data_IF_800160316042
#
_entry.id   IF_800160316042
#
_cell.length_a   1.000
_cell.length_b   1.000
_cell.length_c   1.000
_cell.angle_alpha   90.00
_cell.angle_beta   90.00
_cell.angle_gamma   90.00
#
_symmetry.space_group_name_H-M   'P 1'
#
loop_
_entity.id
_entity.type
_entity.pdbx_description
1 polymer ?
#
# COMPACT_ATOMS: atom_id res chain seq x y z
N UNK A 1 6.74 52.57 61.23
CA UNK A 1 5.40 52.21 60.22
C UNK A 1 6.00 50.73 60.10
N UNK A 2 5.40 49.64 60.87
CA UNK A 2 5.31 48.21 60.61
C UNK A 2 4.29 48.12 58.92
N UNK A 3 5.10 47.78 57.56
CA UNK A 3 4.06 47.93 56.73
C UNK A 3 3.88 45.81 57.15
N UNK A 4 2.85 45.64 57.40
CA UNK A 4 1.72 44.48 57.73
C UNK A 4 1.70 43.73 55.87
N UNK A 5 2.34 43.61 55.44
CA UNK A 5 2.38 43.11 54.26
C UNK A 5 1.82 41.46 54.73
N UNK A 6 0.43 41.16 55.10
CA UNK A 6 0.09 39.66 55.29
C UNK A 6 0.06 39.29 53.96
N UNK A 7 0.83 38.33 53.87
CA UNK A 7 0.90 37.43 52.56
C UNK A 7 -0.53 36.99 52.36
N UNK A 8 -1.21 37.01 51.96
CA UNK A 8 -2.68 36.22 52.17
C UNK A 8 -2.91 35.19 51.14
N UNK A 9 -2.68 33.91 51.50
CA UNK A 9 -2.82 33.05 50.56
C UNK A 9 -4.40 33.33 49.72
N UNK A 10 -4.20 33.28 48.50
CA UNK A 10 -5.26 33.30 47.44
C UNK A 10 -6.52 32.93 47.52
N UNK A 11 -7.47 33.22 47.87
CA UNK A 11 -8.86 32.47 48.32
C UNK A 11 -9.17 31.26 47.28
N UNK A 12 -9.55 30.45 48.47
CA UNK A 12 -9.92 28.71 47.83
C UNK A 12 -10.69 28.96 46.52
N UNK A 13 -10.59 28.87 45.65
CA UNK A 13 -11.62 29.55 44.48
C UNK A 13 -13.02 28.21 44.66
N UNK A 14 -13.23 27.45 44.71
CA UNK A 14 -14.41 26.86 44.95
C UNK A 14 -15.64 27.07 46.14
N UNK A 15 -15.01 28.15 47.18
CA UNK A 15 -15.73 28.50 48.20
C UNK A 15 -16.41 29.78 47.78
N UNK A 16 -16.15 30.30 46.64
CA UNK A 16 -16.36 31.71 46.49
C UNK A 16 -17.49 31.88 44.72
N UNK A 17 -17.16 30.58 43.87
CA UNK A 17 -17.43 29.93 42.27
C UNK A 17 -17.38 28.97 42.33
N UNK A 18 -18.37 28.80 40.93
CA UNK A 18 -18.61 27.58 40.37
C UNK A 18 -18.00 27.64 39.78
N UNK A 19 -17.33 26.44 38.75
CA UNK A 19 -16.21 26.24 37.73
C UNK A 19 -17.07 25.29 37.02
N UNK A 20 -17.47 25.18 35.29
CA UNK A 20 -18.03 24.39 34.74
C UNK A 20 -16.71 24.35 33.23
N UNK A 21 -17.02 23.09 33.09
CA UNK A 21 -16.06 22.93 31.47
C UNK A 21 -17.11 22.14 30.76
N UNK A 22 -17.34 22.51 29.54
CA UNK A 22 -17.86 21.65 28.52
C UNK A 22 -16.96 21.87 26.97
N UNK A 23 -16.93 20.65 26.82
CA UNK A 23 -16.07 19.93 25.61
C UNK A 23 -16.53 18.91 25.09
N UNK A 24 -16.58 18.91 23.41
CA UNK A 24 -17.14 17.64 22.99
C UNK A 24 -16.09 17.16 22.03
N UNK A 25 -15.59 15.76 21.45
CA UNK A 25 -15.26 15.72 20.21
C UNK A 25 -15.42 16.24 19.00
N UNK A 26 -15.17 16.58 18.29
CA UNK A 26 -15.48 16.59 16.86
C UNK A 26 -16.05 15.35 15.94
N UNK A 27 -17.63 15.36 15.94
CA UNK A 27 -18.53 14.64 15.27
C UNK A 27 -18.93 14.04 16.42
N UNK A 28 -18.95 14.48 17.77
CA UNK A 28 -19.81 13.95 18.87
C UNK A 28 -21.62 14.32 18.21
N UNK A 29 -22.28 13.27 18.51
CA UNK A 29 -24.01 13.34 18.34
C UNK A 29 -24.10 14.79 19.52
N UNK A 30 -24.54 16.07 19.60
CA UNK A 30 -25.03 16.84 20.24
C UNK A 30 -26.67 15.75 21.15
N UNK A 31 -27.10 15.57 20.88
CA UNK A 31 -27.84 14.66 21.24
C UNK A 31 -27.82 13.91 22.46
N UNK A 32 -26.59 12.95 22.18
CA UNK A 32 -25.83 12.29 22.69
C UNK A 32 -25.46 12.29 23.98
N UNK A 33 -25.82 12.74 25.63
CA UNK A 33 -24.94 12.77 26.26
C UNK A 33 -23.67 12.00 26.69
N UNK A 34 -22.37 13.20 26.75
CA UNK A 34 -21.45 11.82 27.15
C UNK A 34 -21.22 10.99 28.77
N UNK A 35 -20.07 9.99 28.38
CA UNK A 35 -20.10 9.16 29.23
C UNK A 35 -19.68 9.85 30.81
N UNK A 36 -20.67 9.26 31.53
CA UNK A 36 -20.47 9.86 33.30
C UNK A 36 -19.59 9.55 33.76
N UNK A 37 -18.15 9.01 32.84
CA UNK A 37 -16.89 8.75 33.44
C UNK A 37 -16.07 10.05 32.69
N UNK A 38 -16.39 10.62 31.71
CA UNK A 38 -16.32 11.78 31.06
C UNK A 38 -16.07 13.08 31.76
N UNK A 39 -17.45 12.85 32.52
CA UNK A 39 -18.00 14.29 33.50
C UNK A 39 -17.09 14.18 34.65
N UNK A 40 -16.91 13.04 35.55
CA UNK A 40 -15.93 12.88 36.74
C UNK A 40 -14.61 13.24 36.21
N UNK A 41 -14.40 12.76 35.18
CA UNK A 41 -12.68 12.79 34.95
C UNK A 41 -12.40 14.66 34.43
N UNK A 42 -13.69 15.23 33.69
CA UNK A 42 -13.14 16.53 33.86
C UNK A 42 -13.45 17.34 35.24
N UNK A 43 -14.28 16.95 36.19
CA UNK A 43 -14.50 17.22 37.24
C UNK A 43 -12.93 17.61 38.26
N UNK A 44 -12.54 16.01 37.88
CA UNK A 44 -10.96 16.08 38.71
C UNK A 44 -9.43 16.72 37.73
N UNK A 45 -9.93 16.94 36.98
CA UNK A 45 -9.15 18.18 36.00
C UNK A 45 -9.24 19.51 36.65
N UNK A 46 -10.59 19.81 36.98
CA UNK A 46 -10.85 21.07 37.41
C UNK A 46 -10.68 22.04 38.71
N UNK A 47 -10.91 20.65 39.95
CA UNK A 47 -10.31 20.31 41.40
C UNK A 47 -9.15 20.37 41.24
N UNK A 48 -7.73 19.64 40.36
CA UNK A 48 -6.82 19.77 40.45
C UNK A 48 -5.79 20.93 39.96
N UNK A 49 -6.82 21.72 39.14
CA UNK A 49 -6.44 23.43 39.09
C UNK A 49 -6.43 24.01 40.43
N UNK A 50 -7.88 24.34 40.43
CA UNK A 50 -8.73 24.79 41.81
C UNK A 50 -7.76 24.79 42.70
N UNK A 51 -7.25 23.53 43.03
CA UNK A 51 -6.41 23.27 44.45
C UNK A 51 -5.01 23.83 44.33
N UNK A 52 -4.61 24.23 42.56
CA UNK A 52 -3.06 24.92 42.19
C UNK A 52 -1.95 23.84 42.47
N UNK A 53 -2.63 22.38 41.90
CA UNK A 53 -1.45 21.41 41.37
C UNK A 53 -1.09 21.19 40.04
N UNK A 54 -2.31 21.99 39.30
CA UNK A 54 -2.09 21.79 37.67
C UNK A 54 -1.89 23.62 37.41
N UNK A 55 -1.17 23.42 36.03
CA UNK A 55 -1.22 24.76 35.85
C UNK A 55 -2.18 25.41 34.79
N UNK A 56 -2.68 26.23 34.52
CA UNK A 56 -3.59 27.07 33.87
C UNK A 56 -3.79 26.75 32.62
N UNK A 57 -2.56 27.20 32.10
CA UNK A 57 -2.07 26.74 30.62
C UNK A 57 -2.39 24.96 29.94
N UNK A 58 -2.54 24.35 30.83
CA UNK A 58 -2.97 23.02 30.15
C UNK A 58 -3.93 22.03 30.84
N UNK A 59 -4.88 23.35 31.14
CA UNK A 59 -6.49 22.75 30.92
C UNK A 59 -6.76 22.54 30.11
N UNK A 60 -7.11 22.68 29.25
CA UNK A 60 -7.76 22.37 27.96
C UNK A 60 -7.29 21.41 27.13
N UNK A 61 -5.94 20.71 27.64
CA UNK A 61 -5.45 19.94 26.75
C UNK A 61 -5.83 18.89 27.64
N UNK A 62 -5.94 18.79 29.02
CA UNK A 62 -6.37 17.70 30.05
C UNK A 62 -7.97 17.32 30.07
N UNK A 63 -8.34 18.48 30.04
CA UNK A 63 -9.96 18.05 29.24
C UNK A 63 -10.23 17.81 28.29
N UNK A 64 -9.64 17.84 27.29
CA UNK A 64 -9.60 17.29 26.01
C UNK A 64 -9.38 15.73 26.06
N UNK A 65 -8.41 15.53 26.31
CA UNK A 65 -7.67 13.89 26.54
C UNK A 65 -8.84 13.56 27.54
N UNK A 66 -9.14 14.07 28.60
CA UNK A 66 -9.95 13.56 29.80
C UNK A 66 -11.20 12.51 28.97
N UNK A 67 -11.70 13.76 28.37
CA UNK A 67 -12.74 13.24 27.85
C UNK A 67 -12.49 12.11 26.83
N UNK A 68 -11.82 12.42 25.41
CA UNK A 68 -11.87 11.49 24.94
C UNK A 68 -11.50 10.05 25.29
N UNK A 69 -10.31 9.73 26.65
CA UNK A 69 -9.97 8.54 27.31
C UNK A 69 -11.20 8.26 27.90
N UNK A 70 -12.28 8.88 28.21
CA UNK A 70 -14.00 8.02 28.87
C UNK A 70 -14.47 7.97 27.35
N UNK A 71 -14.72 7.98 26.23
CA UNK A 71 -15.32 7.56 25.34
C UNK A 71 -15.31 6.09 25.24
N UNK A 72 -16.54 4.96 25.01
CA UNK A 72 -16.56 4.07 25.15
C UNK A 72 -17.17 3.33 23.99
N UNK A 73 -17.68 4.11 23.27
CA UNK A 73 -18.34 3.54 21.40
C UNK A 73 -17.17 4.43 20.76
N UNK A 74 -17.44 4.08 19.49
CA UNK A 74 -17.06 4.19 18.31
C UNK A 74 -15.58 4.50 17.70
N UNK A 75 -15.61 4.97 17.19
CA UNK A 75 -13.66 5.21 16.75
C UNK A 75 -13.68 6.91 17.33
N UNK A 76 -12.41 6.92 17.96
CA UNK A 76 -11.62 8.01 18.11
C UNK A 76 -10.57 8.16 17.11
N UNK A 77 -10.36 9.39 16.24
CA UNK A 77 -9.14 9.63 15.53
C UNK A 77 -8.55 10.67 15.74
N UNK A 78 -7.66 10.88 16.23
CA UNK A 78 -7.01 12.24 17.46
C UNK A 78 -8.11 12.93 17.94
N UNK A 79 -8.41 14.29 17.85
CA UNK A 79 -9.83 15.11 18.39
C UNK A 79 -10.92 14.76 17.81
N UNK A 80 -10.71 14.04 16.90
CA UNK A 80 -12.34 13.73 16.25
C UNK A 80 -12.79 12.32 16.40
N UNK A 81 -14.35 11.91 16.43
CA UNK A 81 -15.52 10.46 16.91
C UNK A 81 -15.63 10.51 16.08
N UNK A 82 -16.02 9.51 15.34
CA UNK A 82 -17.12 8.51 14.44
C UNK A 82 -17.95 7.53 15.16
N UNK A 83 -18.80 7.21 14.78
CA UNK A 83 -19.75 5.88 15.04
C UNK A 83 -18.66 4.73 14.10
N UNK A 84 -17.92 4.75 13.25
CA UNK A 84 -16.99 3.77 12.81
C UNK A 84 -18.05 2.65 12.15
N UNK A 85 -18.83 2.72 11.93
CA UNK A 85 -20.16 2.05 11.05
C UNK A 85 -20.29 2.80 9.47
N UNK A 86 -19.30 2.95 9.63
CA UNK A 86 -19.43 3.55 7.92
C UNK A 86 -18.14 4.24 7.30
N UNK A 87 -17.82 3.50 6.16
CA UNK A 87 -16.59 3.81 5.25
C UNK A 87 -16.22 4.64 5.10
N UNK A 88 -16.55 5.81 4.78
CA UNK A 88 -16.03 6.79 3.96
C UNK A 88 -15.93 7.56 5.22
N UNK A 89 -16.83 7.80 5.95
CA UNK A 89 -16.26 8.20 7.43
C UNK A 89 -15.13 7.97 7.83
N UNK A 90 -14.58 6.95 8.49
CA UNK A 90 -13.43 6.31 8.82
C UNK A 90 -12.02 7.48 7.66
N UNK A 91 -12.44 6.45 6.33
CA UNK A 91 -11.14 7.37 5.27
C UNK A 91 -11.10 8.73 5.31
N UNK A 92 -12.50 9.66 5.71
CA UNK A 92 -12.39 11.07 5.47
C UNK A 92 -11.53 11.57 6.97
N UNK A 93 -11.82 10.76 8.17
CA UNK A 93 -11.29 10.70 9.44
C UNK A 93 -9.97 10.82 9.30
N UNK A 94 -9.40 9.85 8.99
CA UNK A 94 -7.86 9.56 8.57
C UNK A 94 -7.63 10.97 7.96
N UNK A 95 -8.03 11.34 6.93
CA UNK A 95 -7.07 12.42 6.39
C UNK A 95 -6.39 13.64 6.76
N UNK A 96 -6.36 13.69 8.53
CA UNK A 96 -6.00 14.21 8.92
C UNK A 96 -4.41 13.51 9.47
N UNK A 97 -4.26 12.21 9.16
CA UNK A 97 -2.92 11.41 9.76
C UNK A 97 -2.20 11.81 8.04
N UNK A 98 -0.97 11.59 8.62
CA UNK A 98 0.09 11.37 7.11
C UNK A 98 0.34 9.80 6.85
N UNK A 99 0.05 9.77 5.51
CA UNK A 99 0.03 8.61 4.46
C UNK A 99 -0.14 8.60 3.45
N UNK A 100 0.11 8.38 2.22
CA UNK A 100 -0.88 7.82 0.61
C UNK A 100 -1.85 7.36 0.97
N UNK A 101 -2.58 7.94 -0.25
CA UNK A 101 -3.87 7.32 -0.63
C UNK A 101 -4.29 6.14 -0.16
N UNK A 102 -3.32 5.24 -0.78
CA UNK A 102 -3.80 3.88 -0.74
C UNK A 102 -3.33 3.40 0.60
N UNK A 103 -2.47 3.73 1.22
CA UNK A 103 -2.11 3.47 3.17
C UNK A 103 -3.17 3.66 3.14
N UNK A 104 -3.87 4.97 3.59
CA UNK A 104 -5.49 5.86 3.68
C UNK A 104 -6.44 4.62 3.78
N UNK A 105 -6.77 3.94 2.48
CA UNK A 105 -7.60 3.38 2.13
C UNK A 105 -7.41 2.08 2.62
N UNK A 106 -6.67 1.21 2.80
CA UNK A 106 -6.51 -0.03 3.86
C UNK A 106 -6.17 0.15 4.86
N UNK A 107 -5.92 1.32 5.38
CA UNK A 107 -5.96 1.60 7.27
C UNK A 107 -7.71 1.93 7.21
N UNK A 108 -8.31 2.27 5.77
CA UNK A 108 -9.78 2.16 6.40
C UNK A 108 -10.53 1.01 6.51
N UNK A 109 -10.16 0.36 5.58
CA UNK A 109 -10.36 -1.20 5.74
C UNK A 109 -10.51 -1.89 7.08
N UNK A 110 -8.93 -1.82 7.42
CA UNK A 110 -8.50 -2.36 8.40
C UNK A 110 -9.55 -1.70 10.13
N UNK A 111 -9.53 -0.46 10.08
CA UNK A 111 -10.30 -0.29 10.83
C UNK A 111 -11.95 -0.50 11.35
N UNK A 112 -12.49 -0.39 9.70
CA UNK A 112 -13.32 -0.77 9.58
C UNK A 112 -14.03 -2.38 9.64
N UNK A 113 -13.19 -2.82 9.69
CA UNK A 113 -13.13 -4.69 10.05
C UNK A 113 -13.07 -4.96 11.69
N UNK A 114 -12.36 -3.89 12.31
CA UNK A 114 -11.52 -3.97 13.43
C UNK A 114 -13.27 -3.68 14.14
N UNK A 115 -13.86 -2.57 13.65
CA UNK A 115 -15.16 -1.86 14.66
C UNK A 115 -16.21 -2.84 14.43
N UNK A 116 -16.04 -3.67 13.07
CA UNK A 116 -17.45 -4.53 12.84
C UNK A 116 -17.36 -5.88 14.29
N UNK A 117 -16.06 -6.03 14.37
CA UNK A 117 -16.14 -7.19 15.48
C UNK A 117 -15.87 -6.71 16.92
N UNK A 118 -16.34 -5.33 16.69
CA UNK A 118 -16.30 -5.00 18.27
C UNK A 118 -14.97 -4.65 19.35
N UNK A 119 -15.40 -4.09 20.65
CA UNK A 119 -14.61 -4.45 21.67
C UNK A 119 -14.67 -5.98 22.58
N UNK A 120 -13.39 -6.23 23.17
CA UNK A 120 -13.72 -7.82 23.62
C UNK A 120 -13.78 -7.13 24.99
N UNK A 121 -14.64 -7.69 25.93
CA UNK A 121 -15.18 -7.66 27.26
C UNK A 121 -15.38 -5.91 27.84
N UNK A 122 -15.23 -5.19 27.20
CA UNK A 122 -15.35 -3.61 27.15
C UNK A 122 -14.38 -2.67 27.33
N UNK A 123 -13.16 -3.57 26.78
CA UNK A 123 -12.03 -2.76 27.03
C UNK A 123 -11.73 -2.35 25.41
N UNK A 124 -11.04 -1.30 25.51
CA UNK A 124 -11.02 -0.49 24.21
C UNK A 124 -9.30 -0.71 23.80
N UNK A 125 -9.02 -0.54 22.35
CA UNK A 125 -7.84 -0.42 22.10
C UNK A 125 -7.17 0.53 21.74
N UNK A 126 -5.95 1.24 21.74
CA UNK A 126 -5.33 2.43 21.40
C UNK A 126 -3.75 2.29 20.49
N UNK A 127 -4.29 2.57 19.47
CA UNK A 127 -3.01 2.97 18.75
C UNK A 127 -2.35 4.10 18.52
N UNK A 128 -0.98 4.23 19.29
CA UNK A 128 -0.25 5.27 19.92
C UNK A 128 0.30 5.92 18.50
N UNK A 129 0.83 7.47 18.36
CA UNK A 129 1.56 8.25 17.22
C UNK A 129 2.82 7.27 16.77
N UNK A 130 2.78 6.14 17.66
CA UNK A 130 4.08 5.27 17.19
C UNK A 130 3.84 3.73 16.40
N UNK A 131 2.48 3.31 16.63
CA UNK A 131 2.04 2.60 16.20
C UNK A 131 2.27 1.45 17.13
N UNK A 132 2.77 1.32 18.23
CA UNK A 132 2.12 0.51 19.63
C UNK A 132 0.72 0.60 19.89
N UNK A 133 0.33 -0.61 20.53
CA UNK A 133 -0.94 -1.31 20.56
C UNK A 133 -0.89 -1.30 22.06
N UNK A 134 -2.12 -0.26 22.67
CA UNK A 134 -1.89 -0.61 24.17
C UNK A 134 -3.43 -0.76 24.60
N UNK A 135 -4.12 -1.50 25.51
CA UNK A 135 -5.46 -1.29 26.15
C UNK A 135 -5.40 -0.13 26.57
N UNK A 136 -7.21 0.13 26.68
CA UNK A 136 -7.74 1.30 27.00
C UNK A 136 -8.60 0.70 28.28
N UNK A 137 -9.35 1.56 29.22
CA UNK A 137 -9.88 1.46 30.03
C UNK A 137 -11.79 1.10 29.51
N UNK A 138 -11.65 2.40 28.81
CA UNK A 138 -12.97 2.83 28.04
C UNK A 138 -13.06 1.79 26.16
N UNK A 139 -14.22 1.23 26.20
CA UNK A 139 -14.23 0.23 25.13
C UNK A 139 -13.96 0.67 23.78
N UNK A 140 -13.78 2.08 23.74
CA UNK A 140 -13.54 2.90 22.64
C UNK A 140 -12.44 2.76 21.79
N UNK A 141 -12.05 2.34 20.02
CA UNK A 141 -11.28 2.08 19.90
C UNK A 141 -10.63 3.60 19.30
N UNK A 142 -9.19 4.02 19.72
CA UNK A 142 -8.53 5.11 19.56
C UNK A 142 -7.13 5.03 18.17
N UNK A 143 -7.42 5.67 17.52
CA UNK A 143 -5.60 5.89 16.70
C UNK A 143 -5.35 7.53 17.36
N UNK A 144 -4.27 7.28 17.74
CA UNK A 144 -3.68 8.76 18.66
C UNK A 144 -3.38 10.06 17.46
N UNK A 145 -3.35 11.38 17.70
CA UNK A 145 -2.86 12.17 16.98
C UNK A 145 -1.58 12.17 16.74
N UNK A 146 -1.09 12.36 15.70
CA UNK A 146 0.12 12.04 15.55
C UNK A 146 0.37 10.55 14.60
N UNK A 147 -0.29 9.62 14.77
CA UNK A 147 -0.28 8.21 13.91
C UNK A 147 -0.28 8.59 12.58
N UNK A 148 0.81 7.32 11.90
CA UNK A 148 0.50 7.61 10.71
C UNK A 148 -0.30 6.81 9.77
N UNK A 149 -0.84 6.69 9.25
CA UNK A 149 -1.34 5.53 8.57
C UNK A 149 -0.58 4.25 8.12
N UNK A 150 0.67 4.27 8.31
CA UNK A 150 1.87 3.00 8.50
C UNK A 150 1.79 2.77 9.46
N UNK A 151 1.61 3.48 10.34
CA UNK A 151 1.93 2.68 11.87
C UNK A 151 0.63 2.05 11.98
N UNK A 152 -1.04 2.78 11.59
CA UNK A 152 -1.92 1.97 12.32
C UNK A 152 -1.98 0.57 11.42
N UNK A 153 -1.75 0.87 9.79
CA UNK A 153 -1.85 -0.60 8.99
C UNK A 153 -0.88 -1.72 9.40
N UNK A 154 0.57 -1.25 10.33
CA UNK A 154 1.77 -1.62 11.18
C UNK A 154 0.61 -2.49 12.25
N UNK A 155 -0.06 -1.94 13.04
CA UNK A 155 -0.89 -1.83 14.42
C UNK A 155 -1.80 -3.05 14.03
N UNK A 156 -2.66 -2.92 13.08
CA UNK A 156 -3.69 -4.07 12.70
C UNK A 156 -3.40 -4.78 11.85
N UNK A 157 -1.94 -5.13 11.16
CA UNK A 157 -1.89 -6.30 10.36
C UNK A 157 -2.04 -7.70 10.40
N UNK A 158 -1.76 -7.82 12.00
CA UNK A 158 -1.67 -9.22 11.89
C UNK A 158 -3.17 -9.72 12.35
N UNK A 159 -3.81 -9.54 12.24
CA UNK A 159 -5.38 -9.62 13.30
C UNK A 159 -6.22 -9.28 11.99
N UNK A 160 -6.10 -7.89 11.33
CA UNK A 160 -7.20 -7.24 10.15
C UNK A 160 -6.64 -7.25 8.58
N UNK A 161 -5.41 -7.54 8.56
CA UNK A 161 -4.80 -7.25 7.65
C UNK A 161 -5.61 -8.11 6.40
N UNK A 162 -5.82 -9.40 6.51
CA UNK A 162 -6.62 -10.56 5.68
C UNK A 162 -8.20 -9.31 5.48
N UNK A 163 -8.56 -9.06 6.04
CA UNK A 163 -9.92 -8.05 5.72
C UNK A 163 -9.83 -7.17 5.11
N UNK A 164 -8.60 -6.24 5.36
CA UNK A 164 -7.58 -4.94 4.39
C UNK A 164 -7.43 -5.37 3.17
N UNK A 165 -6.84 -6.68 2.68
CA UNK A 165 -6.69 -6.71 1.52
C UNK A 165 -8.02 -7.16 0.43
N UNK A 166 -8.94 -8.01 1.25
CA UNK A 166 -10.45 -8.34 0.76
C UNK A 166 -10.46 -7.29 0.20
N UNK A 167 -10.79 -5.70 1.18
CA UNK A 167 -11.25 -4.90 0.83
C UNK A 167 -10.80 -4.09 -0.83
N UNK A 168 -9.31 -4.85 -0.99
CA UNK A 168 -8.60 -3.77 -2.08
C UNK A 168 -9.24 -4.87 -3.30
N UNK A 169 -9.54 -5.67 -3.24
CA UNK A 169 -10.15 -6.97 -3.86
C UNK A 169 -9.52 -8.22 -4.18
N UNK A 170 -8.50 -7.85 -3.10
CA UNK A 170 -7.01 -9.42 -3.17
C UNK A 170 -7.62 -10.40 -2.00
N UNK A 171 -8.52 -11.23 -2.79
CA UNK A 171 -9.15 -13.00 -1.65
C UNK A 171 -8.55 -14.36 -1.93
N UNK A 172 -8.70 -15.02 -1.26
CA UNK A 172 -8.33 -16.45 -1.50
C UNK A 172 -6.79 -16.40 -1.23
N UNK A 173 -6.47 -17.54 -1.72
CA UNK A 173 -4.61 -18.25 -1.91
C UNK A 173 -4.03 -17.25 -1.55
N UNK A 174 -3.74 -16.21 -2.59
CA UNK A 174 -3.09 -14.96 -2.86
C UNK A 174 -3.09 -13.85 -1.15
N UNK A 175 -4.20 -13.68 -1.18
CA UNK A 175 -4.39 -13.00 0.12
C UNK A 175 -3.67 -13.27 1.40
N UNK A 176 -3.63 -14.71 1.44
CA UNK A 176 -3.07 -15.65 2.32
C UNK A 176 -1.74 -15.44 2.17
N UNK A 177 -1.29 -15.20 1.20
CA UNK A 177 0.40 -15.65 0.61
C UNK A 177 0.83 -14.11 0.65
N UNK A 178 0.34 -13.09 0.38
CA UNK A 178 0.56 -12.00 0.44
C UNK A 178 0.94 -11.38 1.82
N UNK A 179 -0.27 -11.44 2.65
CA UNK A 179 -0.52 -11.22 4.17
C UNK A 179 0.80 -12.08 5.07
N UNK A 180 0.85 -13.33 4.94
CA UNK A 180 1.89 -14.31 5.75
C UNK A 180 3.47 -13.77 5.40
N UNK A 181 3.99 -12.96 4.28
CA UNK A 181 4.62 -12.52 3.31
C UNK A 181 5.33 -10.94 4.35
N UNK A 182 4.24 -10.36 4.55
CA UNK A 182 4.49 -8.64 4.82
C UNK A 182 4.21 -9.14 6.62
N UNK A 183 3.48 -10.19 7.52
CA UNK A 183 3.60 -10.26 8.57
C UNK A 183 5.16 -11.23 9.07
N UNK A 184 5.46 -11.86 8.11
CA UNK A 184 6.95 -12.51 8.61
C UNK A 184 8.41 -11.86 8.30
N UNK A 185 7.94 -10.90 7.30
CA UNK A 185 9.07 -9.82 6.80
C UNK A 185 8.78 -8.38 6.37
N UNK A 186 8.16 -7.75 7.29
CA UNK A 186 7.69 -6.75 7.41
C UNK A 186 8.22 -5.15 6.44
N UNK A 187 7.87 -5.10 5.52
CA UNK A 187 8.25 -3.79 5.12
C UNK A 187 7.72 -2.80 5.14
N UNK A 188 8.14 -1.50 4.93
CA UNK A 188 7.12 -0.01 4.83
C UNK A 188 5.94 -0.30 4.10
N UNK A 189 4.64 0.13 4.63
CA UNK A 189 3.40 0.02 3.95
C UNK A 189 3.47 0.87 2.29
N UNK A 190 3.87 1.86 2.22
CA UNK A 190 4.01 2.27 0.84
C UNK A 190 5.12 1.78 0.21
N UNK A 191 5.99 1.36 0.58
CA UNK A 191 6.66 0.00 -0.67
C UNK A 191 5.93 -1.11 -0.77
N UNK A 192 5.25 -1.34 0.02
CA UNK A 192 4.45 -2.99 0.16
C UNK A 192 3.27 -2.43 -0.72
N UNK A 193 2.58 -1.81 -0.62
CA UNK A 193 1.47 -1.61 -1.83
C UNK A 193 1.76 -1.32 -3.19
N UNK A 194 3.08 0.19 -3.39
CA UNK A 194 3.34 -0.27 -4.51
C UNK A 194 4.16 -1.78 -5.13
N UNK A 195 4.53 -2.05 -4.60
CA UNK A 195 4.77 -3.84 -4.94
C UNK A 195 3.45 -4.38 -5.17
N UNK A 196 2.47 -4.24 -5.29
CA UNK A 196 1.48 -4.65 -5.44
C UNK A 196 0.44 -4.59 -6.68
N UNK A 197 0.50 -2.99 -6.86
CA UNK A 197 0.35 -2.36 -8.15
C UNK A 197 1.12 -2.76 -8.93
N UNK A 198 2.42 -2.83 -8.92
CA UNK A 198 3.50 -3.67 -9.97
C UNK A 198 3.43 -4.99 -10.44
N UNK A 199 3.00 -5.80 -9.26
CA UNK A 199 2.75 -7.22 -10.00
C UNK A 199 1.58 -7.06 -10.46
N UNK A 200 0.68 -6.27 -10.18
CA UNK A 200 -0.67 -6.34 -11.10
C UNK A 200 -0.74 -6.07 -12.60
N UNK A 201 0.08 -4.81 -12.21
CA UNK A 201 0.58 -4.41 -13.52
C UNK A 201 1.14 -5.12 -14.76
N UNK A 202 2.48 -6.14 -13.97
CA UNK A 202 2.84 -7.09 -14.62
C UNK A 202 2.04 -8.06 -15.13
N UNK A 203 1.44 -8.44 -14.10
CA UNK A 203 0.31 -9.90 -14.01
C UNK A 203 -0.45 -9.76 -15.73
N UNK A 204 -1.26 -8.32 -15.20
CA UNK A 204 -1.87 -7.36 -16.70
C UNK A 204 -1.05 -7.67 -17.90
N UNK A 205 -0.02 -7.27 -17.84
CA UNK A 205 0.80 -7.27 -19.26
C UNK A 205 1.06 -8.52 -19.93
N UNK A 206 1.50 -9.31 -18.88
CA UNK A 206 1.79 -10.74 -19.06
C UNK A 206 0.75 -11.36 -19.64
N UNK A 207 -0.53 -11.68 -19.50
CA UNK A 207 -1.55 -11.88 -19.96
C UNK A 207 -2.13 -11.13 -21.47
N UNK A 208 -1.76 -10.18 -21.52
CA UNK A 208 -1.55 -9.80 -23.09
C UNK A 208 -1.17 -10.80 -23.84
N UNK A 209 -0.11 -11.46 -23.97
CA UNK A 209 0.85 -12.37 -24.89
C UNK A 209 0.11 -13.32 -25.23
N UNK A 210 -0.49 -13.65 -26.37
CA UNK A 210 -1.23 -14.75 -26.41
C UNK A 210 -0.34 -16.14 -26.79
N UNK A 211 0.84 -15.77 -27.05
CA UNK A 211 1.92 -17.18 -27.66
C UNK A 211 2.72 -17.73 -26.74
N UNK A 212 2.40 -16.62 -25.29
CA UNK A 212 3.36 -17.25 -24.23
C UNK A 212 3.21 -18.53 -23.88
N UNK A 213 1.81 -18.96 -23.59
CA UNK A 213 1.87 -20.11 -23.23
C UNK A 213 1.80 -21.51 -24.14
N UNK A 214 2.14 -21.19 -25.58
CA UNK A 214 2.70 -22.04 -26.65
C UNK A 214 3.86 -22.48 -26.27
N UNK A 215 4.02 -23.88 -26.31
CA UNK A 215 5.38 -24.78 -26.24
C UNK A 215 5.97 -24.26 -27.68
N UNK A 216 6.89 -23.44 -27.71
CA UNK A 216 7.46 -22.89 -29.32
C UNK A 216 9.03 -23.16 -29.00
N UNK A 217 9.10 -24.67 -29.70
CA UNK A 217 10.54 -24.93 -29.84
C UNK A 217 11.50 -24.14 -31.24
N UNK A 218 12.78 -24.14 -31.03
CA UNK A 218 13.40 -24.22 -32.41
C UNK A 218 13.65 -22.55 -32.29
N UNK A 219 13.88 -22.34 -33.56
CA UNK A 219 14.60 -20.77 -33.42
C UNK A 219 13.67 -19.46 -33.67
N UNK A 220 12.58 -20.02 -34.00
CA UNK A 220 11.05 -19.24 -33.44
C UNK A 220 11.46 -18.63 -31.95
N UNK A 221 11.03 -20.17 -31.25
CA UNK A 221 10.82 -20.27 -29.50
C UNK A 221 11.77 -19.37 -29.21
N UNK A 222 13.31 -19.48 -29.31
CA UNK A 222 14.67 -18.71 -28.82
C UNK A 222 14.16 -17.03 -29.09
N UNK A 223 14.01 -16.78 -30.40
CA UNK A 223 14.05 -15.48 -30.52
C UNK A 223 12.69 -14.88 -29.51
N UNK A 224 11.27 -15.38 -30.01
CA UNK A 224 10.48 -15.57 -28.81
C UNK A 224 10.75 -15.14 -27.18
N UNK A 225 11.12 -16.22 -27.09
CA UNK A 225 11.64 -16.16 -25.45
C UNK A 225 12.00 -14.96 -25.36
N UNK A 226 13.26 -15.15 -26.25
CA UNK A 226 13.98 -13.44 -25.72
C UNK A 226 13.06 -12.16 -25.77
N UNK A 227 12.30 -11.90 -27.05
CA UNK A 227 11.55 -11.09 -26.66
C UNK A 227 10.93 -10.39 -25.15
N UNK A 228 10.01 -11.99 -24.93
CA UNK A 228 9.50 -11.83 -23.91
C UNK A 228 10.08 -11.49 -22.63
N UNK A 229 11.09 -11.96 -22.29
CA UNK A 229 12.58 -11.67 -21.66
C UNK A 229 12.69 -10.56 -21.31
N UNK A 230 12.78 -9.65 -22.54
CA UNK A 230 13.42 -8.40 -22.74
C UNK A 230 12.16 -6.94 -22.51
N UNK A 231 10.66 -7.74 -22.71
CA UNK A 231 9.92 -7.23 -22.58
C UNK A 231 9.38 -7.02 -21.06
N UNK A 232 9.42 -8.14 -19.86
CA UNK A 232 9.10 -8.51 -19.17
C UNK A 232 9.91 -8.42 -17.99
N UNK A 233 11.46 -8.59 -17.96
CA UNK A 233 12.07 -9.01 -16.95
C UNK A 233 13.27 -8.12 -17.10
N UNK A 234 13.33 -7.56 -18.28
CA UNK A 234 14.00 -6.26 -18.61
C UNK A 234 15.43 -6.83 -19.76
N UNK A 235 15.64 -6.05 -21.22
CA UNK A 235 16.43 -6.31 -21.68
C UNK A 235 17.90 -6.50 -21.21
N UNK A 236 18.46 -6.12 -19.94
CA UNK A 236 19.63 -6.77 -19.47
C UNK A 236 20.06 -8.23 -19.22
N UNK A 237 18.68 -8.79 -18.32
CA UNK A 237 18.46 -10.00 -18.53
C UNK A 237 18.61 -10.58 -19.78
N UNK A 238 17.68 -10.09 -20.72
CA UNK A 238 17.54 -11.03 -22.08
C UNK A 238 19.08 -11.05 -22.94
N UNK A 239 19.71 -10.22 -22.80
CA UNK A 239 20.95 -9.67 -23.35
C UNK A 239 21.82 -10.70 -22.99
N UNK A 240 21.78 -10.81 -21.01
CA UNK A 240 23.09 -11.79 -20.48
C UNK A 240 22.50 -13.64 -20.84
N UNK A 241 21.29 -13.40 -21.37
CA UNK A 241 20.84 -14.84 -21.63
C UNK A 241 21.52 -15.23 -23.42
N UNK A 242 21.17 -14.00 -23.93
CA UNK A 242 21.36 -14.24 -25.52
C UNK A 242 23.28 -14.56 -25.31
N UNK A 243 23.79 -13.47 -24.63
CA UNK A 243 25.59 -13.61 -24.95
C UNK A 243 26.12 -15.31 -23.81
N UNK A 244 25.31 -16.19 -23.60
CA UNK A 244 25.88 -17.23 -23.10
C UNK A 244 26.27 -18.42 -24.40
N UNK A 245 26.24 -19.75 -24.14
CA UNK A 245 26.94 -20.07 -24.32
C UNK A 245 25.74 -20.84 -25.39
N UNK A 246 25.72 -21.47 -26.36
CA UNK A 246 24.49 -22.23 -27.09
C UNK A 246 24.96 -23.13 -27.66
N UNK A 247 23.84 -24.29 -27.94
CA UNK A 247 23.96 -25.68 -28.09
C UNK A 247 23.87 -25.63 -29.17
N UNK A 248 23.09 -24.92 -30.39
CA UNK A 248 23.62 -25.11 -31.81
C UNK A 248 23.65 -23.57 -32.42
N UNK A 249 23.57 -23.43 -33.79
CA UNK A 249 23.90 -22.59 -34.72
C UNK A 249 22.29 -21.52 -34.74
N UNK A 250 20.92 -22.51 -34.48
CA UNK A 250 19.83 -21.89 -34.55
C UNK A 250 19.58 -21.03 -33.15
N UNK A 251 20.13 -21.89 -32.28
CA UNK A 251 19.69 -20.94 -30.91
C UNK A 251 20.87 -18.96 -30.87
N UNK A 252 21.97 -19.56 -31.11
CA UNK A 252 23.02 -18.88 -31.35
C UNK A 252 22.80 -17.66 -32.49
N UNK A 253 22.00 -17.85 -33.91
CA UNK A 253 21.61 -17.30 -34.85
C UNK A 253 20.20 -16.63 -34.15
N UNK A 254 19.16 -17.06 -33.40
CA UNK A 254 18.29 -16.49 -32.83
C UNK A 254 18.58 -15.49 -31.81
N UNK A 255 19.53 -15.72 -30.80
CA UNK A 255 20.20 -14.52 -29.74
C UNK A 255 20.74 -13.90 -30.62
N UNK A 256 21.78 -13.55 -31.45
CA UNK A 256 22.20 -12.82 -31.98
C UNK A 256 21.19 -12.05 -33.06
N UNK A 257 19.86 -12.18 -33.99
CA UNK A 257 18.93 -11.77 -34.15
C UNK A 257 18.15 -10.87 -33.31
N UNK A 258 17.76 -11.07 -32.16
CA UNK A 258 17.21 -10.75 -31.22
C UNK A 258 18.54 -9.33 -30.32
N UNK A 259 19.42 -9.51 -30.42
CA UNK A 259 20.77 -8.20 -30.25
C UNK A 259 20.79 -7.30 -31.00
N UNK A 260 20.22 -8.12 -32.25
CA UNK A 260 20.68 -6.92 -34.01
C UNK A 260 18.71 -5.95 -33.34
N UNK A 261 18.05 -6.67 -33.28
CA UNK A 261 16.46 -6.04 -33.13
C UNK A 261 16.59 -5.10 -31.97
N UNK A 262 17.31 -5.38 -30.77
CA UNK A 262 16.93 -4.69 -29.46
C UNK A 262 18.04 -3.52 -29.27
N UNK A 263 19.17 -3.39 -30.79
CA UNK A 263 20.07 -2.45 -30.80
C UNK A 263 21.04 -2.36 -29.90
N UNK A 264 21.47 -4.05 -29.42
CA UNK A 264 22.39 -4.38 -27.91
C UNK A 264 23.82 -5.18 -28.90
N UNK A 265 23.92 -5.39 -30.12
CA UNK A 265 24.60 -6.44 -30.57
C UNK A 265 26.15 -5.49 -30.57
N UNK A 266 26.35 -4.63 -30.41
CA UNK A 266 27.62 -3.92 -30.53
C UNK A 266 28.72 -4.39 -29.49
N UNK A 267 29.88 -4.64 -29.95
CA UNK A 267 30.90 -5.71 -29.13
C UNK A 267 30.33 -7.30 -28.39
N UNK A 268 29.37 -7.26 -28.83
CA UNK A 268 28.92 -8.90 -28.85
C UNK A 268 29.12 -10.13 -29.79
N UNK A 269 29.50 -9.66 -31.18
CA UNK A 269 29.75 -10.30 -32.38
C UNK A 269 31.06 -11.01 -32.00
N UNK A 270 31.84 -11.53 -31.32
CA UNK A 270 32.75 -12.58 -30.85
C UNK A 270 32.51 -13.93 -30.04
N UNK A 271 31.25 -13.39 -29.25
CA UNK A 271 30.27 -14.51 -28.71
C UNK A 271 29.80 -15.54 -30.35
N UNK A 272 29.73 -14.79 -31.22
CA UNK A 272 28.76 -15.80 -32.06
C UNK A 272 29.89 -16.26 -33.47
N UNK A 273 29.63 -17.36 -34.35
CA UNK A 273 30.16 -17.69 -35.19
C UNK A 273 29.78 -16.89 -36.28
N UNK A 274 30.43 -17.23 -37.30
CA UNK A 274 29.87 -16.07 -38.70
C UNK A 274 28.39 -17.01 -39.11
N UNK A 275 28.21 -18.13 -39.32
CA UNK A 275 26.96 -18.81 -40.07
C UNK A 275 25.88 -18.35 -39.07
N UNK A 276 26.28 -18.10 -37.72
CA UNK A 276 24.87 -17.80 -36.46
C UNK A 276 24.80 -16.47 -37.05
N UNK A 277 25.92 -15.69 -37.23
CA UNK A 277 25.48 -14.02 -37.40
C UNK A 277 25.05 -13.91 -38.77
N UNK A 278 25.04 -14.64 -39.44
CA UNK A 278 24.66 -13.95 -41.17
C UNK A 278 22.89 -14.41 -41.04
N UNK A 279 22.74 -16.18 -40.60
CA UNK A 279 21.60 -16.68 -40.41
C UNK A 279 20.66 -15.61 -39.09
N UNK A 280 21.24 -14.87 -38.24
CA UNK A 280 20.44 -14.41 -37.41
C UNK A 280 20.47 -13.21 -38.06
N UNK A 281 20.99 -12.64 -38.78
CA UNK A 281 21.15 -11.29 -40.00
C UNK A 281 19.80 -11.40 -40.61
N UNK A 282 19.85 -12.77 -41.41
CA UNK A 282 18.78 -12.61 -41.79
C UNK A 282 17.55 -12.52 -41.37
N UNK A 283 17.18 -12.78 -40.40
CA UNK A 283 15.73 -13.12 -39.18
C UNK A 283 15.69 -12.06 -38.54
N UNK A 284 16.84 -10.83 -38.71
CA UNK A 284 16.64 -9.58 -38.19
C UNK A 284 15.12 -8.72 -38.34
N UNK A 285 15.16 -8.51 -39.04
CA UNK A 285 13.92 -7.89 -39.81
C UNK A 285 12.63 -8.35 -39.58
N UNK A 286 12.22 -9.65 -39.30
CA UNK A 286 11.09 -9.96 -38.87
C UNK A 286 10.98 -10.12 -36.78
N UNK A 287 12.24 -10.41 -36.66
CA UNK A 287 12.21 -9.96 -35.19
C UNK A 287 12.29 -8.69 -34.39
N UNK A 288 12.77 -7.78 -35.48
CA UNK A 288 12.19 -6.42 -35.08
C UNK A 288 10.97 -5.99 -34.79
N UNK A 289 10.47 -6.52 -36.28
CA UNK A 289 9.23 -6.21 -36.48
C UNK A 289 7.72 -7.23 -35.25
N UNK A 290 8.41 -7.90 -34.89
CA UNK A 290 7.99 -9.19 -33.49
C UNK A 290 8.08 -7.92 -32.24
N UNK A 291 9.60 -7.62 -32.15
CA UNK A 291 9.64 -6.73 -30.83
C UNK A 291 9.15 -5.40 -30.66
N UNK A 292 8.58 -4.41 -31.73
CA UNK A 292 8.11 -3.51 -32.06
C UNK A 292 6.49 -3.73 -31.36
N UNK A 293 6.26 -4.60 -31.95
CA UNK A 293 4.75 -5.12 -31.93
C UNK A 293 4.62 -5.65 -30.69
N UNK A 294 5.33 -6.20 -29.79
CA UNK A 294 5.67 -6.94 -28.72
C UNK A 294 5.51 -5.36 -27.57
N UNK A 295 6.56 -4.56 -28.00
CA UNK A 295 6.47 -3.24 -27.15
C UNK A 295 4.97 -2.45 -26.82
N UNK A 296 4.45 -2.22 -28.63
CA UNK A 296 3.28 -1.90 -28.77
C UNK A 296 2.03 -3.03 -27.96
N UNK A 297 1.84 -3.85 -27.93
CA UNK A 297 1.41 -5.19 -27.15
C UNK A 297 1.23 -4.50 -25.23
N UNK A 298 2.93 -4.33 -25.12
CA UNK A 298 3.13 -3.96 -23.66
C UNK A 298 2.70 -2.97 -23.25
N UNK A 299 2.65 -1.57 -24.21
CA UNK A 299 2.25 -0.40 -23.29
C UNK A 299 1.06 -0.15 -23.77
N UNK A 300 0.19 -0.43 -24.99
CA UNK A 300 -1.02 0.02 -25.11
C UNK A 300 -1.83 0.22 -24.10
N UNK A 301 -3.51 1.15 -24.32
CA UNK A 301 -4.48 0.77 -23.34
C UNK A 301 -5.21 -0.01 -23.81
N UNK A 302 -6.33 -0.13 -23.40
CA UNK A 302 -6.94 -1.76 -23.00
C UNK A 302 -8.09 -1.63 -24.02
N UNK A 303 -8.22 -0.51 -24.70
CA UNK A 303 -9.44 -0.11 -26.05
C UNK A 303 -8.60 -1.24 -27.29
N UNK A 304 -6.86 -0.64 -27.02
CA UNK A 304 -6.37 -1.28 -28.25
C UNK A 304 -6.00 -2.47 -28.31
N UNK A 305 -5.71 -3.10 -27.24
CA UNK A 305 -5.27 -4.45 -26.96
C UNK A 305 -5.83 -5.71 -28.83
N UNK A 306 -6.75 -5.63 -28.60
CA UNK A 306 -7.17 -5.80 -29.99
C UNK A 306 -6.26 -6.25 -31.30
N UNK A 307 -6.30 -4.41 -31.34
CA UNK A 307 -5.27 -4.32 -32.35
C UNK A 307 -3.74 -4.63 -32.13
N UNK A 308 -3.64 -4.13 -31.44
CA UNK A 308 -2.42 -4.43 -31.48
C UNK A 308 -1.61 -6.28 -31.08
N UNK A 309 -3.07 -7.16 -30.62
CA UNK A 309 -2.60 -8.61 -30.25
C UNK A 309 -2.76 -9.06 -31.78
N UNK A 310 -3.35 -8.51 -32.59
CA UNK A 310 -3.28 -8.82 -33.93
C UNK A 310 -1.63 -8.71 -34.84
N UNK A 311 -1.31 -7.63 -34.50
CA UNK A 311 -0.01 -7.12 -35.19
C UNK A 311 1.06 -8.16 -34.49
N UNK A 312 1.18 -8.05 -33.32
CA UNK A 312 2.08 -9.63 -33.04
C UNK A 312 1.25 -10.65 -33.33
N UNK A 313 0.51 -11.06 -33.61
CA UNK A 313 0.07 -12.61 -34.33
C UNK A 313 0.81 -12.57 -35.77
N UNK A 314 0.26 -11.50 -36.50
CA UNK A 314 1.41 -11.13 -37.93
C UNK A 314 2.55 -11.34 -37.77
N UNK A 315 3.09 -10.45 -36.94
CA UNK A 315 4.84 -10.50 -36.41
C UNK A 315 5.32 -11.89 -36.49
N UNK A 316 4.79 -12.58 -35.55
CA UNK A 316 4.77 -14.03 -35.36
C UNK A 316 4.64 -14.70 -36.40
N UNK A 317 3.97 -14.66 -36.97
CA UNK A 317 3.85 -15.69 -38.43
C UNK A 317 5.05 -15.34 -39.44
N UNK A 318 5.12 -13.86 -39.51
CA UNK A 318 6.56 -13.42 -40.49
C UNK A 318 7.57 -13.92 -39.80
N UNK A 319 7.89 -14.21 -38.59
CA UNK A 319 8.92 -14.74 -37.68
C UNK A 319 8.82 -16.34 -38.28
N UNK A 320 7.65 -16.87 -37.87
CA UNK A 320 8.22 -18.31 -38.22
C UNK A 320 8.14 -18.72 -39.55
N UNK A 321 7.48 -17.77 -40.60
CA UNK A 321 8.37 -18.01 -41.77
C UNK A 321 9.93 -18.09 -42.37
N UNK A 322 10.70 -17.00 -41.81
CA UNK A 322 11.77 -16.92 -41.70
C UNK A 322 12.73 -18.05 -41.11
N UNK A 323 12.18 -18.17 -39.87
CA UNK A 323 13.08 -19.18 -39.50
C UNK A 323 13.13 -20.64 -40.09
N UNK A 324 12.17 -20.73 -40.81
CA UNK A 324 11.47 -21.95 -41.71
C UNK A 324 10.53 -22.94 -40.36
N UNK A 325 9.98 -22.04 -39.83
CA UNK A 325 8.70 -23.27 -38.59
C UNK A 325 7.48 -22.65 -39.17
N UNK A 326 7.11 -22.04 -40.24
CA UNK A 326 5.77 -22.27 -41.20
C UNK A 326 5.21 -23.42 -41.86
N UNK A 327 4.39 -23.91 -41.03
CA UNK A 327 3.35 -25.05 -41.77
C UNK A 327 2.80 -24.42 -42.49
#
# INVERSE_FOLDING_TARGET
>A
MHHLALSMLPPFLPSILKIEAFWTPKGWDVSTPLPDSATESKDKVLDAWQGLTMNEGVIALAIRRSVLDSIDSGLVVGDSWITGSDFDEIEEALQSHPGSNDERNLAAHMLYASMREGSVDGEGVRITAKGDVSERKAAALEVMEGTSCGNVLGALWEKWGLEGLAGLGITGAEAEEIWKKQHKKPQPFGNFLKSLDSAREMAKKITRFPTREEKLSGATGAVHGLILQGLLEGDGKAERNATQRHDSIDSAAAAWAWLLAAGRSTGQEWHFEINARDRGGAWMGATQQLLDAGKTLYSCDDDDVEEATSAWMEAFSALKTVTGEAI
#
